data_IF_170773989330
#
_entry.id   IF_170773989330
#
_cell.length_a   1.000
_cell.length_b   1.000
_cell.length_c   1.000
_cell.angle_alpha   90.00
_cell.angle_beta   90.00
_cell.angle_gamma   90.00
#
_symmetry.space_group_name_H-M   'P 1'
#
loop_
_entity.id
_entity.type
_entity.pdbx_description
1 polymer ?
#
# COMPACT_ATOMS: atom_id res chain seq x y z
N UNK A 1 -17.15 -76.27 30.86
CA UNK A 1 -16.18 -75.80 29.73
C UNK A 1 -16.76 -74.67 29.35
N UNK A 2 -17.09 -74.06 29.25
CA UNK A 2 -17.52 -72.70 28.74
C UNK A 2 -17.40 -71.49 29.67
N UNK A 3 -16.30 -71.51 30.76
CA UNK A 3 -15.67 -69.87 31.38
C UNK A 3 -14.06 -69.87 31.05
N UNK A 4 -13.56 -70.77 29.76
CA UNK A 4 -12.34 -70.66 29.78
C UNK A 4 -12.19 -69.46 28.59
N UNK A 5 -13.18 -69.32 27.73
CA UNK A 5 -13.39 -68.82 26.70
C UNK A 5 -13.78 -67.25 26.70
N UNK A 6 -13.99 -66.71 27.92
CA UNK A 6 -14.44 -65.28 27.84
C UNK A 6 -13.39 -64.68 28.93
N UNK A 7 -12.76 -65.58 29.72
CA UNK A 7 -11.67 -64.48 30.36
C UNK A 7 -9.99 -64.26 29.70
N UNK A 8 -10.13 -65.36 28.16
CA UNK A 8 -8.97 -65.04 27.25
C UNK A 8 -9.37 -64.09 26.43
N UNK A 9 -10.56 -63.89 26.21
CA UNK A 9 -11.43 -62.67 25.07
C UNK A 9 -11.30 -61.56 26.14
N UNK A 10 -11.30 -61.26 27.23
CA UNK A 10 -11.10 -59.95 27.77
C UNK A 10 -10.02 -59.39 27.97
N UNK A 11 -8.95 -60.32 28.51
CA UNK A 11 -7.57 -60.26 28.37
C UNK A 11 -7.08 -59.95 26.81
N UNK A 12 -7.40 -60.01 25.59
CA UNK A 12 -6.63 -59.61 24.85
C UNK A 12 -7.44 -58.47 24.32
N UNK A 13 -8.47 -57.91 25.18
CA UNK A 13 -9.22 -56.91 24.95
C UNK A 13 -8.34 -55.83 25.71
N UNK A 14 -8.20 -55.59 26.68
CA UNK A 14 -7.47 -54.93 28.12
C UNK A 14 -6.43 -54.88 27.54
N UNK A 15 -5.44 -56.06 26.88
CA UNK A 15 -4.24 -55.91 26.50
C UNK A 15 -4.05 -54.72 25.26
N UNK A 16 -4.81 -54.95 24.34
CA UNK A 16 -4.91 -53.76 23.27
C UNK A 16 -5.35 -52.45 23.50
N UNK A 17 -6.16 -52.12 24.54
CA UNK A 17 -6.92 -50.67 24.83
C UNK A 17 -5.43 -49.84 25.51
N UNK A 18 -4.26 -51.13 26.44
CA UNK A 18 -3.45 -50.39 26.71
C UNK A 18 -1.84 -50.38 26.02
N UNK A 19 -2.27 -50.66 24.94
CA UNK A 19 -1.10 -50.53 23.41
C UNK A 19 -1.80 -49.39 23.00
N UNK A 20 -3.38 -48.86 22.66
CA UNK A 20 -3.48 -47.71 22.03
C UNK A 20 -3.54 -46.39 22.43
N UNK A 21 -3.16 -46.40 23.76
CA UNK A 21 -2.54 -45.43 24.66
C UNK A 21 -1.18 -44.87 23.80
N UNK A 22 -1.49 -44.01 22.43
CA UNK A 22 -0.19 -43.86 22.40
C UNK A 22 0.08 -42.57 23.38
N UNK A 23 1.19 -42.19 23.70
CA UNK A 23 2.04 -41.59 24.49
C UNK A 23 1.81 -40.20 23.79
N UNK A 24 1.41 -39.54 23.94
CA UNK A 24 1.10 -37.77 23.51
C UNK A 24 2.10 -37.45 24.32
N UNK A 25 3.16 -36.85 23.63
CA UNK A 25 4.29 -35.29 24.67
C UNK A 25 3.86 -34.35 23.61
N UNK A 26 2.73 -33.18 24.17
CA UNK A 26 3.07 -31.61 23.37
C UNK A 26 4.04 -31.47 23.35
N UNK A 27 4.82 -30.50 22.28
CA UNK A 27 5.56 -30.02 21.83
C UNK A 27 4.81 -28.17 22.01
N UNK A 28 5.79 -27.62 22.10
CA UNK A 28 5.24 -25.90 22.36
C UNK A 28 6.02 -25.31 21.31
N UNK A 29 5.66 -24.71 20.21
CA UNK A 29 6.37 -24.17 19.20
C UNK A 29 5.98 -22.54 19.43
N UNK A 30 6.65 -22.28 19.57
CA UNK A 30 6.81 -20.33 19.14
C UNK A 30 7.34 -19.38 18.27
N UNK A 31 6.73 -18.39 17.82
CA UNK A 31 7.37 -17.46 16.62
C UNK A 31 6.88 -15.99 17.28
N UNK A 32 7.74 -14.95 17.10
CA UNK A 32 7.97 -13.48 16.75
C UNK A 32 7.62 -13.21 15.41
N UNK A 33 6.31 -12.11 15.28
CA UNK A 33 6.22 -11.75 13.95
C UNK A 33 6.48 -10.11 14.42
N UNK A 34 7.77 -9.75 13.93
CA UNK A 34 7.73 -7.99 13.74
C UNK A 34 7.19 -7.47 13.50
N UNK A 35 6.77 -6.09 13.55
CA UNK A 35 6.34 -5.03 13.05
C UNK A 35 6.90 -5.01 11.55
N UNK A 36 6.83 -5.28 10.09
CA UNK A 36 7.33 -4.69 9.05
C UNK A 36 6.08 -3.55 8.18
N UNK A 37 6.79 -2.21 8.04
CA UNK A 37 6.10 -1.53 7.19
C UNK A 37 6.47 -1.42 5.51
N UNK A 38 6.11 -1.95 4.88
CA UNK A 38 6.66 -1.68 3.22
C UNK A 38 5.32 -1.47 2.51
N UNK A 39 5.37 -0.68 1.25
CA UNK A 39 4.79 -0.13 0.52
C UNK A 39 5.28 -0.20 -1.28
N UNK A 40 4.66 -0.53 -1.93
CA UNK A 40 5.15 -0.70 -3.56
C UNK A 40 4.28 0.41 -4.32
N UNK A 41 4.67 1.14 -4.90
CA UNK A 41 4.37 1.64 -6.43
C UNK A 41 4.30 0.81 -7.57
N UNK A 42 2.76 1.50 -8.19
CA UNK A 42 2.66 1.12 -9.63
C UNK A 42 3.57 1.87 -10.50
N UNK A 43 3.54 3.12 -10.75
CA UNK A 43 4.51 3.57 -11.62
C UNK A 43 5.39 4.69 -10.61
N UNK A 44 6.58 4.51 -11.70
CA UNK A 44 7.65 5.89 -10.34
C UNK A 44 7.85 6.92 -11.58
N UNK A 45 6.91 7.06 -12.64
CA UNK A 45 6.45 8.02 -13.66
C UNK A 45 5.62 8.64 -13.54
N UNK A 46 5.00 10.27 -14.33
CA UNK A 46 3.74 10.40 -14.53
C UNK A 46 3.82 11.28 -15.44
N UNK A 47 3.30 10.91 -16.58
CA UNK A 47 3.25 12.01 -17.65
C UNK A 47 1.99 12.81 -18.19
N UNK A 48 1.91 14.22 -18.06
CA UNK A 48 1.12 14.83 -17.97
C UNK A 48 0.21 15.32 -19.42
N UNK A 49 1.45 15.40 -20.16
CA UNK A 49 1.27 15.78 -21.33
C UNK A 49 1.69 17.24 -21.98
N UNK A 50 1.25 17.65 -22.67
CA UNK A 50 1.41 18.70 -23.68
C UNK A 50 0.54 19.31 -22.78
N UNK A 51 0.90 20.80 -22.04
CA UNK A 51 -0.24 21.36 -21.43
C UNK A 51 0.25 22.88 -21.95
N UNK A 52 -0.58 23.85 -22.52
CA UNK A 52 -0.56 25.27 -23.17
C UNK A 52 -0.37 26.45 -21.60
N UNK A 53 0.56 27.17 -21.59
CA UNK A 53 0.63 28.13 -20.68
C UNK A 53 -1.11 28.68 -20.06
N UNK A 54 -1.39 28.86 -18.87
CA UNK A 54 -2.93 29.10 -18.49
C UNK A 54 -3.41 28.16 -18.64
N UNK A 55 -3.21 26.96 -19.28
CA UNK A 55 -4.12 26.00 -18.77
C UNK A 55 -3.78 24.26 -17.45
N UNK A 56 -4.89 23.72 -17.33
CA UNK A 56 -4.59 22.36 -16.76
C UNK A 56 -5.36 21.15 -17.15
N UNK A 57 -4.86 19.93 -16.80
CA UNK A 57 -5.57 19.08 -16.96
C UNK A 57 -7.05 18.78 -16.28
N UNK A 58 -8.10 18.51 -17.57
CA UNK A 58 -9.35 18.72 -16.99
C UNK A 58 -9.43 17.67 -15.67
N UNK A 59 -9.12 17.04 -15.71
CA UNK A 59 -9.15 15.50 -14.73
C UNK A 59 -7.91 15.20 -13.66
N UNK A 60 -7.61 14.82 -12.44
CA UNK A 60 -6.49 14.09 -12.08
C UNK A 60 -6.64 12.86 -12.26
N UNK A 61 -6.36 12.44 -13.77
CA UNK A 61 -6.37 11.09 -14.27
C UNK A 61 -5.50 10.38 -14.34
N UNK A 62 -4.07 11.20 -13.64
CA UNK A 62 -2.75 9.91 -14.01
C UNK A 62 -2.69 9.71 -12.32
N UNK A 63 -2.54 8.33 -12.34
CA UNK A 63 -3.26 7.70 -11.33
C UNK A 63 -1.55 6.83 -10.75
N UNK A 64 -1.41 6.91 -9.72
CA UNK A 64 -0.19 5.85 -9.22
C UNK A 64 -1.12 5.35 -8.09
N UNK A 65 -0.97 4.02 -8.13
CA UNK A 65 -1.42 2.95 -7.23
C UNK A 65 -0.32 2.52 -6.13
N UNK A 66 -0.93 2.51 -4.96
CA UNK A 66 0.29 1.91 -3.61
C UNK A 66 -0.57 0.74 -3.03
N UNK A 67 0.45 -0.17 -2.97
CA UNK A 67 -0.20 -1.21 -2.08
C UNK A 67 0.92 -1.41 -1.20
N UNK A 68 0.16 -2.08 0.12
CA UNK A 68 1.01 -2.53 1.14
C UNK A 68 1.56 -3.33 0.93
N UNK A 69 2.83 -3.93 1.16
CA UNK A 69 3.51 -5.24 1.23
C UNK A 69 3.82 -5.53 3.10
N UNK A 70 3.57 -4.78 3.96
CA UNK A 70 4.05 -4.94 5.01
C UNK A 70 2.83 -5.80 6.09
N UNK A 71 2.79 -5.76 7.07
CA UNK A 71 2.37 -6.50 8.35
C UNK A 71 1.58 -5.78 8.88
N UNK A 72 1.46 -4.08 8.69
CA UNK A 72 1.02 -3.31 9.27
C UNK A 72 0.22 -2.37 8.48
N UNK A 73 -1.26 -1.88 8.45
CA UNK A 73 -1.60 -0.95 7.78
C UNK A 73 -0.64 0.71 8.06
N UNK A 74 -1.04 1.41 6.74
CA UNK A 74 -0.33 2.70 6.49
C UNK A 74 -0.98 3.87 6.38
N UNK A 75 -0.53 4.57 6.95
CA UNK A 75 -1.24 6.17 6.24
C UNK A 75 -0.26 6.41 5.09
N UNK A 76 -0.73 7.07 3.45
CA UNK A 76 0.19 7.46 2.67
C UNK A 76 0.11 9.27 2.93
N UNK A 77 1.40 9.79 2.68
CA UNK A 77 1.65 10.99 2.57
C UNK A 77 2.11 11.58 1.10
N UNK A 78 2.16 12.45 0.83
CA UNK A 78 2.70 12.90 -0.35
C UNK A 78 3.32 14.62 0.25
N UNK A 79 4.56 14.76 -0.65
CA UNK A 79 4.81 16.09 -0.86
C UNK A 79 5.71 16.12 -2.38
N UNK A 80 6.04 17.45 -2.47
CA UNK A 80 6.72 17.47 -3.93
C UNK A 80 7.54 18.80 -4.14
N UNK A 81 8.88 18.87 -4.93
CA UNK A 81 9.28 19.71 -5.00
C UNK A 81 8.76 20.77 -6.22
N UNK A 82 9.13 22.38 -6.54
CA UNK A 82 8.98 23.16 -7.31
C UNK A 82 9.14 22.46 -9.20
N UNK A 83 8.47 22.91 -10.25
CA UNK A 83 8.65 22.26 -11.55
C UNK A 83 9.68 22.88 -12.04
N UNK A 84 10.63 22.53 -12.81
CA UNK A 84 12.17 23.23 -12.94
C UNK A 84 12.33 22.68 -14.91
N UNK A 85 12.89 23.69 -15.28
CA UNK A 85 13.21 23.37 -16.51
C UNK A 85 14.07 24.39 -17.08
N UNK A 86 15.54 24.00 -16.82
CA UNK A 86 16.97 25.05 -16.89
C UNK A 86 16.56 25.83 -15.77
N UNK A 87 16.36 27.38 -16.01
CA UNK A 87 16.25 27.98 -15.08
C UNK A 87 14.82 28.80 -15.22
N UNK A 88 14.16 28.41 -15.71
CA UNK A 88 12.37 28.33 -15.24
C UNK A 88 11.95 27.84 -14.20
N UNK A 89 11.23 28.35 -13.60
CA UNK A 89 10.87 27.17 -12.27
C UNK A 89 8.87 27.36 -12.36
N UNK A 90 7.91 26.73 -11.74
CA UNK A 90 6.97 27.20 -11.22
C UNK A 90 6.46 26.01 -9.95
N UNK A 91 5.69 26.57 -9.43
CA UNK A 91 5.41 26.21 -7.69
C UNK A 91 4.60 25.02 -7.93
N UNK A 92 5.23 24.38 -7.23
CA UNK A 92 4.56 22.60 -6.35
C UNK A 92 3.28 23.04 -6.59
N UNK A 93 2.32 23.55 -6.05
CA UNK A 93 1.07 23.84 -5.56
C UNK A 93 0.32 23.87 -7.39
N UNK A 94 0.77 23.67 -8.06
CA UNK A 94 0.27 23.58 -9.56
C UNK A 94 -0.22 22.52 -9.81
N UNK A 95 0.64 21.56 -9.13
CA UNK A 95 0.43 19.88 -8.92
C UNK A 95 -0.80 19.97 -7.43
N UNK A 96 -2.39 19.07 -8.41
CA UNK A 96 -2.95 18.42 -7.44
C UNK A 96 -3.01 16.81 -7.43
N UNK A 97 -3.41 16.42 -5.80
CA UNK A 97 -3.78 15.19 -5.67
C UNK A 97 -5.03 14.93 -5.11
N UNK A 98 -5.55 13.63 -5.58
CA UNK A 98 -7.03 13.24 -4.69
C UNK A 98 -7.19 11.91 -4.89
N UNK A 99 -7.56 11.16 -3.79
CA UNK A 99 -7.79 9.96 -3.72
C UNK A 99 -8.94 9.40 -4.80
N UNK A 100 -9.48 10.15 -5.33
CA UNK A 100 -10.44 9.61 -6.85
C UNK A 100 -10.09 10.55 -7.95
N UNK A 101 -10.58 10.20 -9.05
CA UNK A 101 -10.37 10.62 -10.53
C UNK A 101 -11.10 11.90 -10.21
N UNK A 102 -11.11 13.33 -9.66
CA UNK A 102 -11.85 14.36 -10.07
C UNK A 102 -11.34 15.65 -10.66
N UNK A 103 -12.41 16.74 -11.22
CA UNK A 103 -11.42 18.07 -11.19
C UNK A 103 -10.84 18.77 -10.97
N UNK A 104 -9.55 18.87 -12.18
CA UNK A 104 -8.53 19.58 -11.07
C UNK A 104 -8.56 20.75 -10.29
N UNK A 105 -9.59 21.75 -10.49
CA UNK A 105 -10.26 22.42 -9.14
C UNK A 105 -10.91 21.53 -7.93
N UNK A 106 -10.90 20.49 -7.97
CA UNK A 106 -11.23 20.01 -6.85
C UNK A 106 -10.25 19.02 -5.79
N UNK A 107 -9.05 19.11 -6.32
CA UNK A 107 -8.09 18.24 -6.10
C UNK A 107 -7.06 18.99 -5.06
N UNK A 108 -6.49 18.47 -3.80
CA UNK A 108 -5.73 19.28 -2.94
C UNK A 108 -4.41 19.45 -3.30
N UNK A 109 -4.03 20.98 -3.21
CA UNK A 109 -2.77 21.10 -3.99
C UNK A 109 -1.42 20.53 -2.88
N UNK A 110 -0.62 20.06 -3.95
CA UNK A 110 0.91 19.34 -3.26
C UNK A 110 1.63 20.52 -2.99
N UNK A 111 2.19 20.36 -1.48
CA UNK A 111 3.00 21.05 -1.02
C UNK A 111 4.29 20.35 -1.08
N UNK A 112 5.22 21.05 -0.77
CA UNK A 112 6.58 20.98 -0.26
C UNK A 112 7.01 20.20 0.88
N UNK A 113 6.26 19.97 1.59
CA UNK A 113 6.15 19.27 3.24
C UNK A 113 5.10 18.28 2.92
N UNK A 114 5.17 17.07 3.05
CA UNK A 114 4.71 15.75 3.37
C UNK A 114 3.16 16.11 4.31
N UNK A 115 2.16 15.71 3.23
CA UNK A 115 0.82 16.22 3.48
C UNK A 115 -0.11 14.94 3.50
N UNK A 116 -0.74 14.63 4.74
CA UNK A 116 -1.26 13.33 4.77
C UNK A 116 -2.50 13.27 4.00
N UNK A 117 -2.68 11.97 3.06
CA UNK A 117 -3.73 12.02 1.88
C UNK A 117 -5.09 11.59 2.88
N UNK A 118 -5.10 11.18 3.57
CA UNK A 118 -6.17 10.12 4.41
C UNK A 118 -6.31 9.44 3.46
N UNK A 119 -5.29 8.60 2.94
CA UNK A 119 -5.60 7.46 1.98
C UNK A 119 -5.12 6.33 3.50
N UNK A 120 -6.05 5.47 3.96
CA UNK A 120 -5.36 4.50 4.50
C UNK A 120 -5.28 3.29 3.80
N UNK A 121 -4.13 2.44 4.00
CA UNK A 121 -3.51 1.21 2.99
C UNK A 121 -3.99 0.29 4.07
N UNK A 122 -4.49 -0.83 4.09
CA UNK A 122 -4.49 -1.99 4.87
C UNK A 122 -3.55 -3.14 4.51
N UNK A 123 -3.24 -4.01 5.28
CA UNK A 123 -2.21 -5.04 4.90
C UNK A 123 -2.87 -5.32 3.63
N UNK A 124 -2.05 -5.69 2.77
CA UNK A 124 -2.15 -6.29 1.21
C UNK A 124 -3.23 -5.80 0.39
N UNK A 125 -3.66 -4.24 0.95
CA UNK A 125 -4.51 -3.31 -0.01
C UNK A 125 -4.15 -2.45 -1.13
N UNK A 126 -5.09 -2.08 -1.85
CA UNK A 126 -4.11 -1.45 -3.10
C UNK A 126 -5.13 0.19 -3.10
N UNK A 127 -4.15 0.99 -3.13
CA UNK A 127 -5.41 2.49 -2.74
C UNK A 127 -4.33 3.20 -4.40
N UNK A 128 -5.23 4.03 -4.76
CA UNK A 128 -4.94 4.76 -5.91
C UNK A 128 -5.06 6.30 -5.58
N UNK A 129 -3.53 7.09 -5.93
CA UNK A 129 -3.53 8.65 -6.08
C UNK A 129 -3.40 9.38 -7.24
N UNK A 130 -4.71 10.20 -7.31
CA UNK A 130 -4.51 10.94 -8.82
C UNK A 130 -4.02 11.99 -8.38
N UNK A 131 -3.49 12.40 -9.96
CA UNK A 131 -2.85 14.05 -10.14
C UNK A 131 -3.15 14.42 -11.10
N UNK A 132 -3.44 16.30 -11.00
CA UNK A 132 -3.55 16.84 -11.96
C UNK A 132 -2.60 18.07 -11.96
N UNK A 133 -2.33 18.78 -13.00
CA UNK A 133 -1.33 19.67 -13.13
C UNK A 133 -2.16 20.98 -13.50
N UNK A 134 -1.94 21.86 -13.47
CA UNK A 134 -2.12 23.39 -13.87
C UNK A 134 -0.68 24.05 -14.82
N UNK A 135 -0.14 24.58 -15.55
CA UNK A 135 0.48 25.40 -15.72
C UNK A 135 0.20 26.84 -16.11
N UNK A 136 0.86 27.71 -15.07
CA UNK A 136 0.71 29.21 -15.05
C UNK A 136 0.58 29.64 -16.64
N UNK A 137 0.46 30.65 -16.59
CA UNK A 137 0.11 31.94 -17.77
C UNK A 137 1.67 32.28 -17.51
N UNK A 138 2.11 32.83 -19.10
CA UNK A 138 3.39 33.04 -19.33
C UNK A 138 4.71 32.20 -18.85
N UNK A 139 4.69 30.49 -19.08
CA UNK A 139 5.20 29.78 -18.90
C UNK A 139 6.02 29.75 -19.73
N UNK A 140 7.34 29.82 -19.84
CA UNK A 140 8.37 29.41 -20.97
C UNK A 140 7.68 28.43 -21.57
N UNK A 141 8.73 27.91 -22.83
CA UNK A 141 8.23 26.30 -23.68
C UNK A 141 9.16 25.54 -22.94
N UNK A 142 8.98 24.14 -22.69
CA UNK A 142 10.30 23.50 -22.07
C UNK A 142 9.46 22.18 -22.06
N UNK A 143 10.38 21.14 -21.75
CA UNK A 143 10.11 19.95 -20.62
C UNK A 143 10.68 20.18 -19.26
N UNK A 144 9.06 20.36 -18.36
CA UNK A 144 9.71 21.08 -17.08
C UNK A 144 9.11 18.96 -16.31
N UNK A 145 10.14 19.36 -14.94
CA UNK A 145 9.85 18.22 -14.06
C UNK A 145 9.89 18.54 -13.21
N UNK A 146 9.51 18.09 -12.40
CA UNK A 146 8.83 17.60 -10.74
C UNK A 146 9.03 16.21 -10.11
N UNK A 147 9.93 16.53 -8.69
CA UNK A 147 9.74 15.00 -7.80
C UNK A 147 8.52 15.25 -7.13
N UNK A 148 7.83 13.96 -7.33
CA UNK A 148 6.46 13.97 -5.89
C UNK A 148 7.00 12.43 -5.21
N UNK A 149 6.73 12.52 -3.98
CA UNK A 149 7.27 11.63 -3.24
C UNK A 149 6.18 11.25 -2.38
N UNK A 150 5.71 9.88 -2.24
CA UNK A 150 4.89 9.07 -1.61
C UNK A 150 6.05 8.60 -0.53
N UNK A 151 5.15 8.63 0.54
CA UNK A 151 5.69 8.53 1.96
C UNK A 151 4.71 7.40 2.60
N UNK A 152 4.86 6.17 3.28
CA UNK A 152 3.91 4.93 4.00
C UNK A 152 4.75 6.00 5.43
N UNK A 153 3.83 6.38 6.29
CA UNK A 153 4.29 6.28 8.17
C UNK A 153 2.74 5.03 8.99
N UNK A 154 3.59 4.24 9.25
CA UNK A 154 3.33 3.07 9.92
C UNK A 154 3.07 3.12 11.56
#
# INVERSE_FOLDING_TARGET
>A
MAISSAIIGWMIGSMMLVMAGGNTSPVTASVTINNYCAFTVSNTAINFGALNPGSNTIYSSNVITVTDSGNLGSNILTSGNSWTFASNTFGVTNTVWSSANVLYGSGTALTGTSADTAIVVTTSATNSIYFGLGVPAGQAPGTYSQTIEIISSC
#
